data_IF_737932870966
#
_entry.id   IF_737932870966
#
_cell.length_a   1.000
_cell.length_b   1.000
_cell.length_c   1.000
_cell.angle_alpha   90.00
_cell.angle_beta   90.00
_cell.angle_gamma   90.00
#
_symmetry.space_group_name_H-M   'P 1'
#
loop_
_entity.id
_entity.type
_entity.pdbx_description
1 polymer ?
#
# COMPACT_ATOMS: atom_id res chain seq x y z
N UNK A 1 -4.45 6.12 13.98
CA UNK A 1 -3.62 5.18 13.23
C UNK A 1 -2.90 4.29 13.78
N UNK A 2 -2.37 3.33 13.19
CA UNK A 2 -1.62 1.98 13.56
C UNK A 2 -0.45 1.34 13.37
N UNK A 3 0.45 1.77 14.64
CA UNK A 3 1.96 1.28 13.87
C UNK A 3 1.84 0.30 13.97
N UNK A 4 2.44 -0.92 12.96
CA UNK A 4 2.97 -1.86 12.50
C UNK A 4 4.71 -2.27 12.34
N UNK A 5 5.13 -2.53 13.47
CA UNK A 5 6.56 -2.88 14.05
C UNK A 5 7.11 -4.27 13.85
N UNK A 6 6.06 -5.34 13.38
CA UNK A 6 6.73 -6.84 13.31
C UNK A 6 5.78 -7.37 12.20
N UNK A 7 6.27 -7.37 10.87
CA UNK A 7 5.43 -8.40 10.02
C UNK A 7 6.11 -9.83 10.06
N UNK A 8 4.68 -10.50 10.10
CA UNK A 8 5.56 -11.96 10.09
C UNK A 8 5.51 -12.40 8.42
N UNK A 9 5.42 -11.34 7.63
CA UNK A 9 5.58 -11.64 6.35
C UNK A 9 7.47 -10.86 5.81
N UNK A 10 8.23 -11.92 5.79
CA UNK A 10 10.21 -10.91 5.15
C UNK A 10 9.87 -10.16 4.24
N UNK A 11 8.44 -10.38 3.33
CA UNK A 11 8.92 -9.14 2.46
C UNK A 11 8.70 -7.60 2.85
N UNK A 12 7.71 -7.33 3.96
CA UNK A 12 8.03 -6.23 5.05
C UNK A 12 8.80 -5.40 6.08
N UNK A 13 9.04 -4.43 5.94
CA UNK A 13 10.10 -3.91 7.37
C UNK A 13 8.81 -3.15 8.40
N UNK A 14 8.37 -2.40 8.16
CA UNK A 14 7.28 -1.84 8.79
C UNK A 14 6.14 -1.33 7.82
N UNK A 15 5.07 -1.12 8.74
CA UNK A 15 3.59 -0.42 7.98
C UNK A 15 3.05 0.14 9.21
N UNK A 16 2.16 0.98 8.88
CA UNK A 16 0.80 1.92 9.38
C UNK A 16 -0.32 1.53 8.60
N UNK A 17 -1.10 1.49 9.16
CA UNK A 17 -2.51 1.63 9.07
C UNK A 17 -3.53 2.87 9.09
N UNK A 18 -4.34 3.09 8.74
CA UNK A 18 -4.96 4.11 8.74
C UNK A 18 -6.66 3.70 8.54
N UNK A 19 -7.29 4.15 9.49
CA UNK A 19 -9.15 4.23 9.26
C UNK A 19 -9.55 5.01 8.41
N UNK A 20 -10.00 4.98 6.84
CA UNK A 20 -10.64 6.11 6.13
C UNK A 20 -12.04 5.50 5.70
N UNK A 21 -12.74 5.90 6.15
CA UNK A 21 -14.22 5.41 6.05
C UNK A 21 -14.82 6.02 5.05
N UNK A 22 -15.40 4.92 3.80
CA UNK A 22 -16.29 5.13 2.94
C UNK A 22 -15.41 5.14 1.77
N UNK A 23 -14.34 4.12 1.94
CA UNK A 23 -13.33 2.87 0.50
C UNK A 23 -13.09 1.94 0.77
N UNK A 24 -12.54 1.49 -0.07
CA UNK A 24 -12.20 -0.03 -0.25
C UNK A 24 -14.10 -0.91 -0.77
N UNK A 25 -14.71 -0.30 -0.11
CA UNK A 25 -16.54 -1.23 -0.17
C UNK A 25 -16.08 -2.63 -0.21
N UNK A 26 -16.97 -3.77 -0.07
CA UNK A 26 -16.67 -5.01 -0.28
C UNK A 26 -16.00 -5.44 -0.84
N UNK A 27 -15.27 -6.30 -0.32
CA UNK A 27 -13.35 -7.08 -1.13
C UNK A 27 -12.53 -6.13 -1.59
N UNK A 28 -12.69 -4.44 -0.86
CA UNK A 28 -11.16 -3.83 -1.52
C UNK A 28 -11.54 -3.38 -2.86
N UNK A 29 -12.79 -3.48 -3.39
CA UNK A 29 -13.26 -3.02 -5.06
C UNK A 29 -13.53 -1.39 -5.22
N UNK A 30 -13.72 -0.99 -3.93
CA UNK A 30 -13.96 0.72 -4.08
C UNK A 30 -12.54 1.04 -4.16
N UNK A 31 -11.95 0.95 -5.07
CA UNK A 31 -10.17 1.79 -4.91
C UNK A 31 -10.57 3.65 -5.17
N UNK A 32 -10.01 4.13 -3.68
CA UNK A 32 -9.55 5.56 -3.74
C UNK A 32 -8.75 5.73 -4.67
N UNK A 33 -9.01 6.42 -5.85
CA UNK A 33 -8.20 7.27 -6.96
C UNK A 33 -7.87 7.88 -6.79
N UNK A 34 -8.42 8.80 -5.50
CA UNK A 34 -7.46 10.41 -5.24
C UNK A 34 -6.33 10.01 -4.12
N UNK A 35 -6.06 8.64 -3.48
CA UNK A 35 -5.12 8.43 -2.92
C UNK A 35 -3.53 7.98 -3.38
N UNK A 36 -4.09 7.46 -5.12
CA UNK A 36 -3.35 6.97 -5.87
C UNK A 36 -3.00 7.46 -6.74
N UNK A 37 -3.31 9.24 -7.09
CA UNK A 37 -3.17 9.87 -7.92
C UNK A 37 -2.04 11.22 -6.68
N UNK A 38 -2.34 10.91 -5.64
CA UNK A 38 -1.95 11.67 -4.45
C UNK A 38 -0.24 11.11 -4.62
N UNK A 39 -0.15 10.14 -4.39
CA UNK A 39 1.29 9.30 -4.30
C UNK A 39 1.85 9.43 -5.62
N UNK A 40 1.08 9.22 -7.03
CA UNK A 40 1.69 9.42 -7.75
C UNK A 40 2.34 10.88 -8.07
N UNK A 41 1.63 11.72 -7.68
CA UNK A 41 2.07 13.21 -7.97
C UNK A 41 3.31 13.87 -6.98
N UNK A 42 3.27 12.92 -5.93
CA UNK A 42 4.59 13.24 -4.98
C UNK A 42 5.68 12.63 -5.12
N UNK A 43 5.42 11.79 -6.56
CA UNK A 43 7.12 11.55 -7.47
C UNK A 43 7.32 9.43 -7.02
N UNK A 44 6.21 8.79 -6.88
CA UNK A 44 6.21 7.54 -6.53
C UNK A 44 6.01 6.81 -7.79
N UNK A 45 6.25 6.08 -8.57
CA UNK A 45 5.87 5.32 -9.35
C UNK A 45 5.07 4.00 -9.31
N UNK A 46 3.88 3.74 -9.77
CA UNK A 46 3.17 2.57 -9.80
C UNK A 46 3.55 1.65 -10.53
N UNK A 47 3.93 0.35 -9.79
CA UNK A 47 4.27 -0.97 -10.52
C UNK A 47 3.33 -1.88 -10.70
N UNK A 48 2.38 -1.30 -11.99
CA UNK A 48 0.99 -1.84 -12.03
C UNK A 48 1.14 -3.64 -12.69
N UNK A 49 2.56 -4.19 -13.29
CA UNK A 49 2.72 -5.62 -13.09
C UNK A 49 2.63 -6.67 -12.04
N UNK A 50 2.43 -5.72 -10.84
CA UNK A 50 3.11 -6.14 -9.58
C UNK A 50 1.56 -6.08 -8.89
N UNK A 51 0.50 -5.62 -9.59
CA UNK A 51 -0.68 -5.56 -8.77
C UNK A 51 -1.52 -6.60 -8.15
N UNK A 52 -1.57 -6.87 -6.61
CA UNK A 52 -2.44 -7.86 -6.33
C UNK A 52 -3.49 -7.95 -6.06
N UNK A 53 -4.71 -7.85 -6.65
CA UNK A 53 -6.43 -7.30 -6.11
C UNK A 53 -6.06 -6.03 -5.64
N UNK A 54 -5.96 -5.91 -4.29
CA UNK A 54 -6.50 -4.30 -3.36
C UNK A 54 -5.25 -3.77 -3.38
N UNK A 55 -3.84 -4.61 -3.43
CA UNK A 55 -2.72 -4.22 -3.03
C UNK A 55 -1.98 -3.49 -4.27
N UNK A 56 -1.87 -2.21 -4.25
CA UNK A 56 -0.75 -1.50 -4.88
C UNK A 56 0.69 -1.16 -4.36
N UNK A 57 1.62 -1.37 -5.47
CA UNK A 57 2.65 -1.26 -5.50
C UNK A 57 3.33 -0.09 -6.09
N UNK A 58 4.32 0.70 -5.20
CA UNK A 58 5.07 1.80 -5.66
C UNK A 58 6.40 1.91 -5.52
N UNK A 59 7.00 2.75 -6.54
CA UNK A 59 8.75 2.81 -6.46
C UNK A 59 9.13 4.32 -6.46
N UNK A 60 10.05 4.30 -5.37
CA UNK A 60 10.59 5.83 -5.18
C UNK A 60 11.99 5.21 -4.82
N UNK A 61 13.17 5.75 -6.13
CA UNK A 61 14.78 5.47 -5.78
C UNK A 61 14.62 4.26 -5.91
N UNK A 62 15.53 3.50 -4.39
CA UNK A 62 15.26 2.20 -4.06
C UNK A 62 14.23 1.93 -2.70
N UNK A 63 13.49 2.86 -2.61
CA UNK A 63 12.21 2.37 -1.98
C UNK A 63 11.09 1.80 -2.80
N UNK A 64 10.46 0.88 -1.94
CA UNK A 64 8.98 0.31 -2.31
C UNK A 64 8.06 0.32 -1.28
N UNK A 65 7.15 0.65 -1.36
CA UNK A 65 6.06 0.80 -0.68
C UNK A 65 4.95 -0.34 -1.23
N UNK A 66 3.77 -1.05 -0.13
CA UNK A 66 2.41 -0.99 -0.43
C UNK A 66 1.43 -0.44 -0.27
N UNK A 67 0.33 -0.15 -1.20
CA UNK A 67 -0.62 0.56 -0.19
C UNK A 67 -1.77 -0.96 -0.45
N UNK A 68 -2.37 -1.30 0.63
CA UNK A 68 -2.98 -2.28 0.56
C UNK A 68 -4.66 -1.62 1.66
N UNK A 69 -5.82 -1.70 0.63
CA UNK A 69 -7.11 -1.29 0.50
C UNK A 69 -7.69 -2.50 1.26
N UNK A 70 -8.64 -2.24 2.37
CA UNK A 70 -9.68 -3.06 2.30
C UNK A 70 -10.80 -1.71 2.41
N UNK A 71 -11.75 -2.67 2.95
CA UNK A 71 -12.60 -2.01 3.69
C UNK A 71 -12.40 -0.49 5.28
N UNK A 72 -12.71 0.06 5.19
CA UNK A 72 -12.89 1.25 5.67
C UNK A 72 -11.45 1.63 6.04
N UNK A 73 -10.53 1.30 5.74
CA UNK A 73 -9.05 1.08 5.99
C UNK A 73 -8.17 1.05 4.76
N UNK A 74 -6.80 1.55 4.96
CA UNK A 74 -5.51 1.44 3.95
C UNK A 74 -4.37 1.33 4.85
N UNK A 75 -3.86 -0.02 4.30
CA UNK A 75 -2.20 0.08 5.04
C UNK A 75 -1.41 0.11 4.45
N UNK A 76 -0.26 1.20 4.43
CA UNK A 76 0.84 1.26 4.47
C UNK A 76 1.94 0.16 4.76
N UNK A 77 2.49 -0.13 3.61
CA UNK A 77 3.81 -0.96 4.31
C UNK A 77 4.90 -0.48 3.52
N UNK A 78 6.14 -0.31 4.03
CA UNK A 78 7.74 -0.27 3.79
C UNK A 78 8.08 -1.79 3.17
N UNK A 79 8.59 -2.00 2.08
CA UNK A 79 8.96 -3.07 1.88
C UNK A 79 10.34 -3.35 2.22
N UNK A 80 10.65 -4.73 2.59
CA UNK A 80 12.41 -4.78 2.66
C UNK A 80 12.98 -4.68 1.56
N UNK A 81 14.01 -4.25 1.35
CA UNK A 81 14.86 -4.26 0.20
C UNK A 81 15.10 -5.19 -1.05
N UNK A 82 15.15 -6.69 -0.23
CA UNK A 82 15.47 -7.72 -0.86
C UNK A 82 13.80 -9.01 -1.13
N UNK A 83 13.05 -7.51 -0.82
CA UNK A 83 11.41 -8.09 -1.45
C UNK A 83 11.28 -8.72 -2.45
N UNK A 84 10.90 -9.69 -2.54
CA UNK A 84 9.34 -10.22 -4.10
C UNK A 84 8.96 -9.83 -4.17
N UNK A 85 8.20 -9.03 -4.98
CA UNK A 85 7.66 -8.34 -5.61
C UNK A 85 6.91 -8.34 -6.88
#
# INVERSE_FOLDING_TARGET
>A
METISSSENPNIDNGVKYEVKGIGGEQGLSTPERYIQEIQDSGWTELKDNRLGHVYFFKKEDTVISLEIRQDSITLYEMTKDAII
#
